data_IF_039389351232
#
_entry.id   IF_039389351232
#
_cell.length_a   1.000
_cell.length_b   1.000
_cell.length_c   1.000
_cell.angle_alpha   90.00
_cell.angle_beta   90.00
_cell.angle_gamma   90.00
#
_symmetry.space_group_name_H-M   'P 1'
#
loop_
_entity.id
_entity.type
_entity.pdbx_description
1 polymer ?
#
# COMPACT_ATOMS: atom_id res chain seq x y z
N UNK A 1 -12.34 4.64 -33.25
CA UNK A 1 -11.32 4.83 -31.98
C UNK A 1 -11.41 5.60 -30.83
N UNK A 2 -12.13 7.00 -30.93
CA UNK A 2 -12.95 7.92 -29.94
C UNK A 2 -13.60 6.94 -28.97
N UNK A 3 -14.81 6.41 -29.49
CA UNK A 3 -15.25 5.26 -28.39
C UNK A 3 -14.74 4.37 -27.66
N UNK A 4 -13.56 3.95 -27.92
CA UNK A 4 -12.75 3.10 -27.77
C UNK A 4 -11.70 3.68 -26.97
N UNK A 5 -11.20 5.52 -26.96
CA UNK A 5 -10.60 5.69 -26.12
C UNK A 5 -11.27 5.86 -25.04
N UNK A 6 -12.87 6.16 -25.13
CA UNK A 6 -13.44 6.67 -24.06
C UNK A 6 -13.42 5.51 -22.91
N UNK A 7 -14.15 4.34 -23.19
CA UNK A 7 -14.06 3.28 -23.04
C UNK A 7 -12.75 2.63 -21.88
N UNK A 8 -11.68 2.95 -22.36
CA UNK A 8 -10.39 2.70 -22.09
C UNK A 8 -9.68 3.86 -20.74
N UNK A 9 -10.33 4.93 -21.25
CA UNK A 9 -10.47 6.19 -19.86
C UNK A 9 -11.30 5.66 -18.78
N UNK A 10 -12.11 5.00 -18.77
CA UNK A 10 -13.40 5.09 -17.91
C UNK A 10 -13.08 3.46 -17.08
N UNK A 11 -12.63 2.71 -18.12
CA UNK A 11 -12.02 1.64 -16.76
C UNK A 11 -11.12 1.83 -16.53
N UNK A 12 -9.54 2.72 -17.22
CA UNK A 12 -8.65 3.41 -16.43
C UNK A 12 -8.81 4.07 -15.12
N UNK A 13 -9.73 4.70 -15.25
CA UNK A 13 -10.05 5.84 -13.96
C UNK A 13 -10.65 5.01 -12.89
N UNK A 14 -11.56 3.96 -13.31
CA UNK A 14 -12.17 3.25 -12.39
C UNK A 14 -11.10 2.26 -11.69
N UNK A 15 -10.10 2.13 -11.93
CA UNK A 15 -8.73 1.25 -11.53
C UNK A 15 -8.66 2.26 -10.41
N UNK A 16 -8.42 4.03 -10.56
CA UNK A 16 -7.87 4.41 -9.64
C UNK A 16 -7.66 4.22 -7.80
N UNK A 17 -8.36 3.41 -7.57
CA UNK A 17 -8.49 3.14 -6.03
C UNK A 17 -7.96 2.25 -5.64
N UNK A 18 -7.73 0.99 -7.08
CA UNK A 18 -6.70 -0.24 -6.87
C UNK A 18 -5.07 0.04 -7.10
N UNK A 19 -4.82 1.69 -7.86
CA UNK A 19 -3.39 1.95 -7.88
C UNK A 19 -2.82 2.70 -6.94
N UNK A 20 -1.04 2.26 -6.96
CA UNK A 20 -0.58 2.74 -5.80
C UNK A 20 -0.83 4.39 -6.34
N UNK A 21 0.04 5.24 -5.63
CA UNK A 21 0.43 6.90 -5.77
C UNK A 21 1.22 6.83 -7.20
N UNK A 22 1.89 6.45 -7.38
CA UNK A 22 2.78 6.69 -8.33
C UNK A 22 2.35 5.81 -9.88
N UNK A 23 1.05 5.10 -9.41
CA UNK A 23 1.00 4.73 -10.82
C UNK A 23 -0.54 5.64 -11.15
N UNK A 24 -0.99 6.04 -10.25
CA UNK A 24 -1.78 7.56 -10.57
C UNK A 24 -0.98 8.45 -11.09
N UNK A 25 -0.09 8.84 -10.63
CA UNK A 25 0.73 9.99 -10.93
C UNK A 25 1.36 9.25 -12.34
N UNK A 26 1.46 8.51 -12.68
CA UNK A 26 1.76 8.19 -14.56
C UNK A 26 0.61 8.50 -15.15
N UNK A 27 -0.82 8.03 -14.62
CA UNK A 27 -1.97 7.88 -15.63
C UNK A 27 -2.49 9.26 -15.86
N UNK A 28 -2.02 10.49 -14.49
CA UNK A 28 -2.79 11.61 -14.79
C UNK A 28 -1.08 11.88 -16.26
N UNK A 29 -0.06 11.73 -16.03
CA UNK A 29 1.12 11.83 -16.71
C UNK A 29 0.78 11.41 -18.37
N UNK A 30 0.07 10.30 -18.36
CA UNK A 30 -0.04 9.53 -19.73
C UNK A 30 -0.94 9.76 -20.64
N UNK A 31 -2.56 10.54 -19.46
CA UNK A 31 -3.65 11.01 -20.14
C UNK A 31 -3.52 11.96 -21.38
N UNK A 32 -2.86 13.04 -20.85
CA UNK A 32 -2.41 13.92 -21.91
C UNK A 32 -1.83 13.54 -23.28
N UNK A 33 -1.16 12.73 -23.45
CA UNK A 33 -0.36 12.30 -24.32
C UNK A 33 -1.12 11.05 -24.90
N UNK A 34 -1.86 10.40 -24.37
CA UNK A 34 -3.02 9.29 -25.22
C UNK A 34 -4.62 9.89 -25.75
N UNK A 35 -4.51 11.76 -25.74
CA UNK A 35 -5.36 12.22 -25.71
C UNK A 35 -6.66 11.76 -25.39
N UNK A 36 -6.12 11.35 -24.08
CA UNK A 36 -7.63 10.60 -23.15
C UNK A 36 -8.36 12.07 -23.27
N UNK A 37 -9.56 12.28 -23.79
CA UNK A 37 -10.25 14.00 -23.94
C UNK A 37 -10.93 14.19 -22.21
N UNK A 38 -10.16 14.22 -21.53
CA UNK A 38 -10.70 14.90 -20.31
C UNK A 38 -11.21 15.81 -21.20
N UNK A 39 -13.22 16.10 -20.68
CA UNK A 39 -13.74 16.59 -21.42
C UNK A 39 -13.86 18.37 -21.46
N UNK A 40 -12.96 18.63 -22.37
CA UNK A 40 -13.27 20.17 -22.65
C UNK A 40 -14.02 20.42 -23.37
N UNK A 41 -15.57 20.80 -23.19
CA UNK A 41 -16.76 21.64 -23.77
C UNK A 41 -16.89 21.15 -25.26
N UNK A 42 -17.56 20.70 -25.37
CA UNK A 42 -18.41 20.43 -26.64
C UNK A 42 -19.81 21.13 -26.29
N UNK A 43 -20.04 22.33 -26.86
CA UNK A 43 -20.41 23.32 -26.82
C UNK A 43 -22.05 22.36 -27.10
N UNK A 44 -23.12 23.54 -26.18
CA UNK A 44 -24.68 23.82 -26.66
C UNK A 44 -25.13 23.19 -27.27
N UNK A 45 -25.93 21.95 -26.02
CA UNK A 45 -27.54 22.27 -26.18
C UNK A 45 -27.84 22.00 -24.38
N UNK A 46 -27.98 23.46 -23.83
CA UNK A 46 -28.65 23.26 -22.62
C UNK A 46 -29.74 22.59 -22.82
N UNK A 47 -30.08 21.31 -22.03
CA UNK A 47 -31.19 20.60 -21.46
C UNK A 47 -31.74 21.29 -20.55
N UNK A 48 -32.80 22.47 -21.22
CA UNK A 48 -34.19 22.97 -20.05
C UNK A 48 -33.86 22.14 -19.25
N UNK A 49 -34.12 22.66 -18.06
CA UNK A 49 -34.87 22.69 -16.71
C UNK A 49 -34.86 20.86 -16.61
N UNK A 50 -34.16 19.73 -16.54
CA UNK A 50 -34.06 18.73 -15.75
C UNK A 50 -34.04 19.32 -14.40
N UNK A 51 -34.43 20.20 -14.10
CA UNK A 51 -34.36 20.13 -12.57
C UNK A 51 -35.85 18.89 -12.03
N UNK A 52 -35.21 17.91 -12.77
CA UNK A 52 -35.90 16.77 -11.80
C UNK A 52 -36.17 17.09 -10.66
N UNK A 53 -36.90 17.34 -9.33
CA UNK A 53 -37.35 16.97 -8.02
C UNK A 53 -36.70 15.47 -7.68
N UNK A 54 -35.60 16.13 -7.20
CA UNK A 54 -34.70 14.93 -6.25
C UNK A 54 -35.61 14.82 -4.65
N UNK A 55 -37.12 14.97 -5.48
CA UNK A 55 -37.82 14.85 -4.51
C UNK A 55 -38.34 13.51 -4.78
N UNK A 56 -37.62 11.85 -5.07
CA UNK A 56 -37.95 10.47 -5.68
C UNK A 56 -38.41 9.93 -3.83
N UNK A 57 -39.67 9.17 -4.07
CA UNK A 57 -39.50 8.99 -2.96
C UNK A 57 -38.94 7.31 -2.82
N UNK A 58 -38.42 7.76 -3.31
CA UNK A 58 -37.17 6.14 -3.62
C UNK A 58 -35.75 6.75 -3.23
N UNK A 59 -35.39 6.43 -2.10
CA UNK A 59 -34.55 6.91 -1.29
C UNK A 59 -33.01 6.28 -2.02
N UNK A 60 -33.13 5.25 -2.90
CA UNK A 60 -32.16 5.19 -3.36
C UNK A 60 -31.98 4.85 -4.36
N UNK A 61 -32.85 6.10 -5.34
CA UNK A 61 -32.36 6.73 -6.21
C UNK A 61 -31.90 8.21 -6.05
N UNK A 62 -32.11 8.31 -4.69
CA UNK A 62 -31.39 9.81 -4.23
C UNK A 62 -30.24 9.44 -3.94
N UNK A 63 -29.69 8.44 -3.41
CA UNK A 63 -28.17 8.04 -3.50
C UNK A 63 -27.65 7.95 -4.60
N UNK A 64 -28.08 7.15 -5.76
CA UNK A 64 -27.94 6.84 -7.21
C UNK A 64 -27.26 7.84 -7.26
N UNK A 65 -28.69 9.19 -7.49
CA UNK A 65 -27.83 10.49 -7.94
C UNK A 65 -26.76 11.36 -7.36
N UNK A 66 -26.73 10.85 -6.08
CA UNK A 66 -26.05 11.93 -5.53
C UNK A 66 -24.29 11.15 -5.24
N UNK A 67 -24.29 10.20 -5.64
CA UNK A 67 -23.27 9.11 -5.97
C UNK A 67 -22.77 9.21 -7.75
N UNK A 68 -23.89 9.85 -8.08
CA UNK A 68 -23.58 10.04 -9.46
C UNK A 68 -22.85 11.41 -9.82
N UNK A 69 -23.06 12.02 -8.55
CA UNK A 69 -22.35 13.57 -8.27
C UNK A 69 -20.98 13.45 -7.85
N UNK A 70 -20.73 12.41 -6.96
CA UNK A 70 -19.18 12.02 -6.27
C UNK A 70 -18.18 11.53 -7.27
N UNK A 71 -19.16 10.48 -8.54
CA UNK A 71 -17.93 10.56 -9.68
C UNK A 71 -17.70 11.29 -10.18
N UNK A 72 -18.63 11.98 -10.74
CA UNK A 72 -18.04 13.58 -11.17
C UNK A 72 -16.99 14.71 -11.17
N UNK A 73 -17.27 14.35 -9.68
CA UNK A 73 -16.67 15.65 -8.74
C UNK A 73 -15.36 15.24 -8.72
N UNK A 74 -14.60 13.87 -8.91
CA UNK A 74 -13.68 13.85 -9.77
C UNK A 74 -13.12 14.75 -11.00
N UNK A 75 -13.49 14.92 -12.01
CA UNK A 75 -13.08 15.73 -13.10
C UNK A 75 -13.64 17.26 -13.42
N UNK A 76 -14.55 17.95 -12.00
CA UNK A 76 -14.83 19.24 -12.17
C UNK A 76 -15.18 19.77 -11.26
N UNK A 77 -15.06 21.05 -10.55
CA UNK A 77 -15.77 21.92 -9.76
C UNK A 77 -17.20 21.94 -9.51
N UNK A 78 -17.77 20.99 -9.06
CA UNK A 78 -19.39 21.13 -9.45
C UNK A 78 -19.80 22.38 -8.44
N UNK A 79 -20.99 23.00 -9.55
CA UNK A 79 -21.79 24.47 -8.99
C UNK A 79 -22.57 24.58 -8.13
N UNK A 80 -22.12 25.24 -6.99
CA UNK A 80 -23.30 25.36 -5.86
C UNK A 80 -24.55 25.49 -5.50
N UNK A 81 -25.10 24.68 -6.42
CA UNK A 81 -26.48 24.97 -6.99
C UNK A 81 -27.98 24.14 -6.71
N UNK A 82 -26.79 22.83 -6.12
CA UNK A 82 -28.17 21.24 -6.09
C UNK A 82 -28.08 21.34 -4.36
N UNK A 83 -29.72 21.07 -4.97
CA UNK A 83 -30.78 21.16 -3.11
C UNK A 83 -29.84 19.60 -2.72
N UNK A 84 -30.25 20.27 -1.00
CA UNK A 84 -29.56 19.41 -0.18
C UNK A 84 -29.96 17.85 -0.51
N UNK A 85 -29.36 16.84 -0.81
CA UNK A 85 -30.33 15.82 -0.57
C UNK A 85 -30.24 15.36 1.06
N UNK A 86 -31.46 15.40 1.60
CA UNK A 86 -31.87 15.25 2.92
C UNK A 86 -31.82 14.00 3.44
N UNK A 87 -30.56 12.98 3.87
CA UNK A 87 -30.88 11.74 4.39
C UNK A 87 -31.25 11.77 5.86
N UNK A 88 -32.31 11.03 6.33
CA UNK A 88 -32.31 10.49 7.88
C UNK A 88 -32.11 9.60 7.91
N UNK A 89 -32.10 8.99 9.47
CA UNK A 89 -31.73 7.86 10.31
C UNK A 89 -32.76 6.58 9.59
N UNK A 90 -34.09 6.72 9.53
CA UNK A 90 -35.01 5.74 9.09
C UNK A 90 -34.80 5.62 7.02
N UNK A 91 -34.76 6.78 6.38
CA UNK A 91 -34.44 6.17 5.23
C UNK A 91 -33.17 6.01 4.69
N UNK A 92 -32.25 5.38 5.54
CA UNK A 92 -30.82 5.19 5.46
C UNK A 92 -30.85 3.89 6.10
N UNK A 93 -31.98 3.35 6.68
CA UNK A 93 -32.37 1.80 7.23
C UNK A 93 -32.94 1.22 5.89
N UNK A 94 -33.49 1.74 5.21
CA UNK A 94 -34.27 1.53 3.81
C UNK A 94 -33.52 1.13 2.68
N UNK A 95 -31.86 1.66 2.76
CA UNK A 95 -31.38 1.43 1.42
C UNK A 95 -31.21 0.10 1.15
N UNK A 96 -31.14 -0.24 0.26
CA UNK A 96 -30.84 -1.55 -0.79
C UNK A 96 -29.34 -1.97 -0.38
N UNK A 97 -28.64 -3.14 -0.60
CA UNK A 97 -27.13 -3.00 -0.61
C UNK A 97 -25.71 -2.13 -1.11
N UNK A 98 -26.27 -1.76 -2.84
CA UNK A 98 -25.53 -1.27 -3.36
C UNK A 98 -25.62 0.21 -3.29
N UNK A 99 -26.94 0.74 -2.91
CA UNK A 99 -26.93 2.21 -2.36
C UNK A 99 -26.48 2.02 -1.30
N UNK A 100 -26.34 1.42 -0.10
CA UNK A 100 -25.71 1.20 1.02
C UNK A 100 -23.95 1.29 0.73
N UNK A 101 -23.44 0.55 -0.04
CA UNK A 101 -22.31 1.02 -0.31
C UNK A 101 -21.85 2.40 -0.64
N UNK A 102 -22.46 2.30 -1.82
CA UNK A 102 -22.18 3.87 -2.33
C UNK A 102 -22.27 4.89 -1.10
N UNK A 103 -23.27 5.02 -0.58
CA UNK A 103 -23.28 6.29 0.57
C UNK A 103 -22.18 6.06 1.51
N UNK A 104 -21.64 4.23 1.48
CA UNK A 104 -20.77 4.28 2.40
C UNK A 104 -19.25 5.21 1.89
N UNK A 105 -19.05 4.47 0.49
CA UNK A 105 -18.14 5.38 -0.44
C UNK A 105 -17.73 6.81 -0.09
N UNK A 106 -19.38 7.53 -0.16
CA UNK A 106 -19.01 9.23 -0.81
C UNK A 106 -18.76 9.41 1.29
N UNK A 107 -19.25 8.62 2.20
CA UNK A 107 -19.16 9.06 3.48
C UNK A 107 -17.59 8.90 3.61
N UNK A 108 -17.00 8.37 3.52
CA UNK A 108 -15.08 8.09 3.51
C UNK A 108 -14.48 9.50 2.50
N UNK A 109 -15.06 9.43 1.22
CA UNK A 109 -13.95 10.45 0.62
C UNK A 109 -13.87 11.44 1.79
N UNK A 110 -12.57 11.69 1.57
CA UNK A 110 -11.95 12.97 1.89
C UNK A 110 -12.49 14.71 1.04
N UNK A 111 -12.38 14.43 -0.31
CA UNK A 111 -12.79 15.57 -0.84
C UNK A 111 -14.27 16.08 -1.15
N UNK A 112 -15.24 15.16 -1.49
CA UNK A 112 -16.37 14.79 -1.54
C UNK A 112 -17.55 16.10 -1.13
N UNK A 113 -17.79 17.09 -0.92
CA UNK A 113 -18.76 17.57 0.16
C UNK A 113 -18.52 17.59 1.59
N UNK A 114 -17.58 17.10 2.01
CA UNK A 114 -16.86 17.54 3.87
C UNK A 114 -18.11 17.73 4.38
N UNK A 115 -18.85 18.87 4.14
CA UNK A 115 -20.02 19.59 4.99
C UNK A 115 -21.11 19.13 5.13
N UNK A 116 -21.56 17.71 4.78
CA UNK A 116 -22.44 17.31 3.87
C UNK A 116 -23.36 17.09 4.98
N UNK A 117 -25.03 17.52 5.42
CA UNK A 117 -25.25 16.99 6.40
C UNK A 117 -25.96 15.87 7.07
N UNK A 118 -25.40 14.65 5.39
CA UNK A 118 -25.34 13.62 5.46
C UNK A 118 -24.41 12.86 6.39
N UNK A 119 -23.47 13.69 6.45
CA UNK A 119 -21.88 12.99 6.53
C UNK A 119 -22.53 12.95 8.44
N UNK A 120 -23.48 13.05 9.41
CA UNK A 120 -23.59 13.28 10.76
C UNK A 120 -23.29 11.86 11.01
N UNK A 121 -22.74 11.36 12.23
CA UNK A 121 -22.45 10.57 13.01
C UNK A 121 -23.95 9.54 13.69
N UNK A 122 -24.96 9.71 13.47
CA UNK A 122 -26.27 9.03 13.58
C UNK A 122 -26.76 8.61 12.46
N UNK A 123 -26.03 9.01 11.38
CA UNK A 123 -26.65 8.41 10.03
C UNK A 123 -24.95 7.49 9.61
N UNK A 124 -23.92 7.69 10.06
CA UNK A 124 -22.61 6.43 9.94
C UNK A 124 -23.61 5.52 10.70
N UNK A 125 -24.11 5.30 11.66
CA UNK A 125 -24.78 4.41 12.63
C UNK A 125 -25.47 3.62 12.11
N UNK A 126 -26.43 4.45 11.47
CA UNK A 126 -27.37 4.29 10.54
C UNK A 126 -27.40 3.03 10.03
N UNK A 127 -26.35 3.69 8.62
CA UNK A 127 -25.54 3.24 7.69
C UNK A 127 -24.80 1.95 8.07
N UNK A 128 -24.06 1.56 9.00
CA UNK A 128 -23.18 0.25 9.53
C UNK A 128 -24.26 -0.36 9.94
N UNK A 129 -25.12 -0.32 10.99
CA UNK A 129 -26.37 -0.91 10.86
C UNK A 129 -27.30 -1.83 10.01
N UNK A 130 -27.46 -1.06 8.73
CA UNK A 130 -27.78 -1.60 7.44
C UNK A 130 -26.88 -2.18 6.79
N UNK A 131 -25.81 -1.69 6.42
CA UNK A 131 -24.78 -2.80 6.11
C UNK A 131 -24.60 -4.19 7.10
N UNK A 132 -24.74 -4.16 8.29
CA UNK A 132 -24.53 -5.46 8.95
C UNK A 132 -26.07 -6.35 8.36
N UNK A 133 -26.99 -5.72 8.32
CA UNK A 133 -28.22 -6.13 7.86
C UNK A 133 -28.38 -7.00 6.82
N UNK A 134 -27.42 -5.67 6.04
CA UNK A 134 -26.89 -6.45 4.34
C UNK A 134 -26.10 -7.93 4.34
N UNK A 135 -24.89 -7.88 5.26
CA UNK A 135 -23.58 -8.55 5.12
C UNK A 135 -24.33 -9.89 5.64
N UNK A 136 -25.38 -10.60 6.68
CA UNK A 136 -25.92 -11.22 7.41
C UNK A 136 -26.91 -11.98 6.15
N UNK A 137 -27.72 -10.92 5.85
CA UNK A 137 -28.53 -11.43 5.05
C UNK A 137 -29.10 -11.49 3.52
N UNK A 138 -28.33 -10.46 3.46
CA UNK A 138 -28.18 -10.56 1.32
C UNK A 138 -26.87 -11.36 0.91
N UNK A 139 -27.60 -12.01 -0.40
CA UNK A 139 -26.39 -12.35 -1.01
C UNK A 139 -25.72 -11.82 -2.40
N UNK A 140 -25.90 -10.57 -1.61
CA UNK A 140 -25.39 -9.08 -2.94
C UNK A 140 -23.89 -8.98 -2.12
N UNK A 141 -23.81 -9.17 -1.19
CA UNK A 141 -22.32 -8.97 -0.16
C UNK A 141 -21.69 -9.93 -0.54
N UNK A 142 -20.83 -9.68 -1.85
CA UNK A 142 -19.86 -10.68 -2.00
C UNK A 142 -18.24 -10.67 -1.81
N UNK A 143 -17.41 -11.28 -1.40
CA UNK A 143 -16.23 -11.42 -1.30
C UNK A 143 -15.62 -10.03 -1.44
N UNK A 144 -15.15 -9.39 -2.69
CA UNK A 144 -14.61 -8.08 -2.76
C UNK A 144 -15.25 -7.17 -2.22
N UNK A 145 -16.66 -7.31 -1.52
CA UNK A 145 -17.34 -5.96 -1.04
C UNK A 145 -17.10 -6.20 0.39
N UNK A 146 -17.29 -7.76 1.28
CA UNK A 146 -16.42 -7.77 2.28
C UNK A 146 -15.00 -7.32 2.92
N UNK A 147 -14.00 -7.76 2.01
CA UNK A 147 -12.84 -7.73 1.83
C UNK A 147 -12.87 -5.93 2.11
N UNK A 148 -13.42 -4.92 0.68
CA UNK A 148 -13.41 -4.12 1.09
C UNK A 148 -14.15 -2.73 2.86
N UNK A 149 -14.81 -3.82 3.10
CA UNK A 149 -15.91 -3.19 4.24
C UNK A 149 -13.99 -3.21 5.70
N UNK A 150 -13.90 -4.58 5.53
CA UNK A 150 -13.20 -4.94 6.40
C UNK A 150 -11.74 -4.03 6.14
N UNK A 151 -11.03 -3.34 5.37
CA UNK A 151 -9.80 -2.65 4.78
C UNK A 151 -10.25 -1.60 5.77
N UNK A 152 -11.48 -0.79 5.37
CA UNK A 152 -12.41 0.70 5.53
C UNK A 152 -12.59 0.60 7.68
N UNK A 153 -12.57 -0.89 8.01
CA UNK A 153 -12.71 -0.92 9.41
C UNK A 153 -11.85 -0.73 10.18
N UNK A 154 -10.38 -1.45 9.29
CA UNK A 154 -9.17 -1.44 9.86
C UNK A 154 -8.61 0.34 9.87
N UNK A 155 -9.13 0.79 9.43
CA UNK A 155 -8.21 2.41 9.23
C UNK A 155 -9.01 3.06 10.76
N UNK A 156 -7.78 3.43 11.34
CA UNK A 156 -8.32 4.45 12.53
C UNK A 156 -8.47 5.67 12.41
N UNK A 157 -7.84 6.40 11.26
CA UNK A 157 -8.42 7.42 11.21
C UNK A 157 -9.96 7.99 10.42
N UNK A 158 -10.87 6.72 9.74
CA UNK A 158 -12.02 6.40 9.44
C UNK A 158 -12.89 7.19 10.07
N UNK A 159 -13.84 7.91 9.41
CA UNK A 159 -15.27 8.63 10.10
C UNK A 159 -16.39 7.56 11.10
N UNK A 160 -16.07 6.01 10.52
CA UNK A 160 -16.37 5.19 10.98
C UNK A 160 -15.62 4.32 12.25
N UNK A 161 -14.26 4.75 13.12
CA UNK A 161 -14.14 4.71 14.67
C UNK A 161 -14.86 4.88 14.99
N UNK A 162 -15.45 6.51 15.01
CA UNK A 162 -16.31 7.34 15.83
C UNK A 162 -17.47 5.91 16.70
N UNK A 163 -18.18 5.56 15.77
CA UNK A 163 -19.26 4.27 16.00
C UNK A 163 -18.78 2.90 16.29
N UNK A 164 -17.46 2.69 17.64
CA UNK A 164 -16.60 1.69 17.73
C UNK A 164 -17.59 0.48 17.87
N UNK A 165 -18.43 0.81 18.98
CA UNK A 165 -19.67 -0.38 19.01
C UNK A 165 -20.23 -0.67 17.21
N UNK A 166 -21.07 0.04 16.61
CA UNK A 166 -21.81 -0.39 15.39
C UNK A 166 -20.61 -0.88 14.58
N UNK A 167 -19.52 -0.58 14.28
CA UNK A 167 -18.42 -1.12 13.71
C UNK A 167 -17.59 -2.29 14.07
N UNK A 168 -17.48 -2.56 15.42
CA UNK A 168 -17.24 -3.78 15.69
C UNK A 168 -18.50 -4.59 15.92
N UNK A 169 -19.65 -4.62 15.56
CA UNK A 169 -20.78 -5.25 15.24
C UNK A 169 -20.80 -5.75 13.54
N UNK A 170 -20.63 -4.64 12.87
CA UNK A 170 -20.26 -5.14 11.57
C UNK A 170 -19.02 -5.47 11.08
N UNK A 171 -18.19 -5.67 12.11
CA UNK A 171 -16.37 -6.45 11.70
C UNK A 171 -17.35 -7.76 12.10
N UNK A 172 -17.92 -8.50 13.03
CA UNK A 172 -18.19 -9.46 14.02
C UNK A 172 -19.02 -10.43 12.65
N UNK A 173 -20.22 -9.29 11.88
CA UNK A 173 -20.72 -9.68 11.05
C UNK A 173 -20.40 -10.28 9.51
N UNK A 174 -19.21 -9.51 9.06
CA UNK A 174 -18.14 -9.62 8.23
C UNK A 174 -17.30 -11.20 8.52
N UNK A 175 -16.99 -11.72 10.29
CA UNK A 175 -16.28 -12.73 10.02
C UNK A 175 -17.31 -13.75 9.84
N UNK A 176 -19.05 -13.75 10.54
CA UNK A 176 -19.60 -14.31 10.46
C UNK A 176 -19.60 -15.24 8.59
N UNK A 177 -19.61 -14.65 8.23
CA UNK A 177 -20.28 -14.23 6.24
C UNK A 177 -18.74 -14.66 5.74
N UNK A 178 -17.80 -14.50 6.14
CA UNK A 178 -16.58 -14.92 5.68
C UNK A 178 -16.09 -16.08 6.33
N UNK A 179 -16.53 -16.64 7.26
CA UNK A 179 -15.92 -18.24 8.06
C UNK A 179 -17.36 -18.96 7.02
N UNK A 180 -18.35 -18.60 6.41
CA UNK A 180 -19.21 -19.59 5.94
C UNK A 180 -18.62 -19.59 3.91
N UNK A 181 -17.98 -18.05 3.62
CA UNK A 181 -17.38 -18.06 1.94
C UNK A 181 -15.96 -19.27 2.37
N UNK A 182 -14.95 -19.43 3.28
CA UNK A 182 -13.81 -19.55 3.51
C UNK A 182 -13.31 -20.73 2.60
N UNK A 183 -14.26 -21.68 2.23
CA UNK A 183 -14.59 -23.05 1.85
C UNK A 183 -14.29 -22.48 0.29
N UNK A 184 -15.03 -21.68 -0.20
CA UNK A 184 -15.24 -21.84 -1.92
C UNK A 184 -14.19 -20.60 -2.33
N UNK A 185 -13.48 -20.05 -0.89
CA UNK A 185 -12.54 -18.62 -1.52
C UNK A 185 -11.31 -19.40 -2.14
N UNK A 186 -10.07 -18.70 -3.03
CA UNK A 186 -9.09 -19.20 -3.47
C UNK A 186 -7.49 -18.90 -2.29
N UNK A 187 -7.00 -19.75 -2.68
CA UNK A 187 -5.56 -19.08 -1.79
C UNK A 187 -5.27 -17.85 -1.69
N UNK A 188 -5.28 -16.64 -2.76
CA UNK A 188 -4.86 -15.83 -3.23
C UNK A 188 -5.95 -14.76 -2.80
N UNK A 189 -7.51 -15.02 -2.31
CA UNK A 189 -8.43 -14.28 -1.26
C UNK A 189 -8.11 -14.63 -0.54
N UNK A 190 -7.60 -15.62 0.76
CA UNK A 190 -7.30 -15.83 1.93
C UNK A 190 -6.28 -15.32 2.33
N UNK A 191 -5.27 -15.13 1.37
CA UNK A 191 -4.07 -14.26 1.47
C UNK A 191 -4.70 -12.98 2.08
N UNK A 192 -5.27 -11.98 0.99
CA UNK A 192 -5.77 -10.82 0.73
C UNK A 192 -6.47 -10.18 1.89
N UNK A 193 -7.10 -11.84 2.71
CA UNK A 193 -8.02 -11.40 3.74
C UNK A 193 -6.72 -10.93 5.39
N UNK A 194 -5.59 -12.04 5.26
CA UNK A 194 -5.20 -12.47 6.37
C UNK A 194 -4.60 -11.25 7.05
N UNK A 195 -3.71 -9.95 6.51
CA UNK A 195 -3.25 -8.62 6.98
C UNK A 195 -4.33 -8.33 7.64
N UNK A 196 -5.41 -7.97 6.96
CA UNK A 196 -6.59 -7.15 7.20
C UNK A 196 -7.29 -7.62 8.59
N UNK A 197 -7.31 -9.27 8.67
CA UNK A 197 -7.82 -9.88 9.93
C UNK A 197 -6.99 -10.03 11.27
N UNK A 198 -5.48 -9.83 11.07
CA UNK A 198 -4.23 -10.19 11.61
C UNK A 198 -4.55 -9.09 12.22
N UNK A 199 -4.28 -7.74 11.53
CA UNK A 199 -4.16 -6.23 11.99
C UNK A 199 -5.31 -5.42 12.27
N UNK A 200 -6.41 -6.13 12.49
CA UNK A 200 -7.89 -5.70 13.14
C UNK A 200 -7.36 -4.65 14.19
N UNK A 201 -8.45 -3.79 14.38
CA UNK A 201 -8.99 -2.94 15.57
C UNK A 201 -9.76 -3.46 16.72
N UNK A 202 -10.03 -4.59 16.30
CA UNK A 202 -11.32 -5.68 17.06
C UNK A 202 -10.23 -6.55 17.74
N UNK A 203 -11.25 -7.84 18.29
CA UNK A 203 -11.19 -8.98 18.48
C UNK A 203 -10.68 -9.95 17.46
N UNK A 204 -9.00 -10.22 17.43
CA UNK A 204 -8.50 -10.85 17.15
C UNK A 204 -9.27 -12.56 16.50
N UNK A 205 -9.55 -12.56 14.69
CA UNK A 205 -9.98 -13.81 14.68
C UNK A 205 -10.06 -15.01 14.56
N UNK A 206 -9.20 -15.73 15.58
CA UNK A 206 -8.18 -16.76 15.33
C UNK A 206 -8.62 -17.89 14.72
N UNK A 207 -9.82 -18.53 15.07
CA UNK A 207 -10.17 -19.53 14.11
C UNK A 207 -9.95 -19.16 12.63
N UNK A 208 -10.52 -18.04 12.16
CA UNK A 208 -10.35 -17.60 10.50
C UNK A 208 -8.85 -17.52 10.20
N UNK A 209 -8.27 -17.01 10.92
CA UNK A 209 -6.71 -16.53 10.66
C UNK A 209 -6.31 -18.16 10.59
N UNK A 210 -6.29 -19.01 11.61
CA UNK A 210 -6.15 -20.22 11.59
C UNK A 210 -6.00 -21.14 10.22
N UNK A 211 -7.56 -21.05 10.50
CA UNK A 211 -7.84 -21.74 9.18
C UNK A 211 -7.31 -21.16 7.51
N UNK A 212 -7.15 -20.09 7.55
CA UNK A 212 -6.19 -19.55 6.20
C UNK A 212 -4.52 -19.99 6.40
N UNK A 213 -4.07 -19.94 7.49
CA UNK A 213 -2.94 -20.22 7.51
C UNK A 213 -2.32 -21.96 7.51
N UNK A 214 -3.48 -23.11 7.80
CA UNK A 214 -3.56 -24.23 7.73
C UNK A 214 -3.72 -24.59 6.37
N UNK A 215 -4.81 -23.41 5.42
CA UNK A 215 -5.20 -23.97 4.04
C UNK A 215 -4.10 -23.45 3.27
N UNK A 216 -3.33 -22.18 3.54
CA UNK A 216 -1.63 -21.79 2.63
C UNK A 216 -1.13 -22.54 2.87
N UNK A 217 -0.61 -23.21 3.97
CA UNK A 217 0.50 -24.03 4.21
C UNK A 217 0.08 -25.61 3.58
N UNK A 218 -1.11 -25.69 3.52
CA UNK A 218 -1.16 -27.43 2.94
C UNK A 218 -1.45 -27.10 1.73
N UNK A 219 -1.66 -25.92 0.85
CA UNK A 219 -1.75 -25.93 -0.67
C UNK A 219 -0.92 -25.75 -1.58
N UNK A 220 -0.61 -27.03 -2.67
CA UNK A 220 0.40 -26.96 -3.47
C UNK A 220 0.74 -25.74 -4.19
N UNK A 221 1.87 -26.06 -4.05
CA UNK A 221 3.02 -24.77 -4.99
C UNK A 221 2.15 -24.14 -6.14
N UNK A 222 1.97 -24.56 -6.94
CA UNK A 222 1.43 -24.44 -8.38
C UNK A 222 0.08 -23.28 -7.68
N UNK A 223 -0.68 -23.88 -7.63
CA UNK A 223 -2.25 -23.22 -6.96
C UNK A 223 -1.56 -21.92 -6.53
N UNK A 224 -0.71 -21.89 -5.63
CA UNK A 224 -0.63 -20.72 -4.79
C UNK A 224 -0.04 -19.88 -5.70
N UNK A 225 1.00 -20.30 -7.44
CA UNK A 225 1.70 -20.16 -8.22
C UNK A 225 0.67 -18.63 -8.85
N UNK A 226 -0.59 -18.67 -8.67
CA UNK A 226 -1.31 -17.60 -9.27
C UNK A 226 -1.67 -15.95 -8.41
N UNK A 227 -1.14 -16.12 -7.13
CA UNK A 227 -0.93 -15.58 -6.32
C UNK A 227 0.23 -13.77 -6.74
N UNK A 228 -0.87 -12.53 -7.12
CA UNK A 228 0.32 -11.98 -6.65
C UNK A 228 1.64 -11.37 -5.99
N UNK A 229 2.35 -11.18 -6.45
CA UNK A 229 4.00 -10.52 -5.61
C UNK A 229 3.20 -9.48 -4.39
N UNK A 230 2.55 -8.31 -4.91
CA UNK A 230 2.35 -7.65 -4.06
C UNK A 230 1.41 -7.71 -2.82
N UNK A 231 0.48 -9.13 -3.23
CA UNK A 231 -0.25 -9.90 -2.07
C UNK A 231 0.24 -10.69 -0.96
N UNK A 232 1.62 -11.31 -1.52
CA UNK A 232 2.55 -12.05 -0.70
C UNK A 232 3.34 -11.51 0.09
N UNK A 233 3.80 -10.28 -0.73
CA UNK A 233 4.67 -8.91 0.38
C UNK A 233 3.88 -8.76 1.73
N UNK A 234 2.46 -7.89 0.94
CA UNK A 234 1.66 -7.31 2.29
C UNK A 234 1.15 -8.52 3.16
N UNK A 235 1.34 -9.77 3.09
CA UNK A 235 1.06 -10.91 3.86
C UNK A 235 2.29 -10.70 5.04
N UNK A 236 3.65 -10.40 4.55
CA UNK A 236 5.11 -11.03 5.30
C UNK A 236 5.06 -9.71 5.99
N UNK A 237 4.27 -8.61 5.97
CA UNK A 237 4.01 -7.46 6.87
C UNK A 237 3.70 -7.48 7.96
N UNK A 238 3.17 -8.66 8.00
CA UNK A 238 2.37 -9.38 9.43
C UNK A 238 3.54 -9.41 10.12
N UNK A 239 3.47 -8.72 11.84
CA UNK A 239 3.93 -9.34 12.53
C UNK A 239 3.60 -11.05 13.23
N UNK A 240 4.74 -11.70 13.94
CA UNK A 240 4.54 -13.01 14.88
C UNK A 240 3.96 -13.88 13.35
N UNK A 241 4.09 -13.79 12.30
CA UNK A 241 3.49 -15.42 11.24
C UNK A 241 4.29 -16.61 11.82
N UNK A 242 3.33 -17.78 11.99
CA UNK A 242 3.77 -18.54 12.19
C UNK A 242 4.52 -19.61 11.34
N UNK A 243 5.60 -19.29 11.56
CA UNK A 243 6.77 -20.26 11.09
C UNK A 243 6.77 -21.10 9.51
N UNK A 244 6.00 -22.02 9.38
CA UNK A 244 5.44 -22.76 8.26
C UNK A 244 5.14 -22.04 7.30
N UNK A 245 4.34 -21.35 7.81
CA UNK A 245 3.43 -20.28 7.17
C UNK A 245 4.19 -19.15 6.10
N UNK A 246 5.56 -18.49 6.73
CA UNK A 246 6.43 -17.72 6.82
C UNK A 246 7.48 -18.14 5.81
N UNK A 247 7.50 -19.50 6.12
CA UNK A 247 8.56 -20.64 4.98
C UNK A 247 7.75 -20.62 3.83
N UNK A 248 6.15 -20.43 3.68
CA UNK A 248 5.35 -21.07 2.56
C UNK A 248 5.35 -19.74 1.74
N UNK A 249 5.59 -18.24 2.29
CA UNK A 249 5.38 -17.44 1.44
C UNK A 249 6.82 -16.91 0.96
N UNK A 250 7.86 -17.42 1.46
CA UNK A 250 9.10 -17.26 1.45
C UNK A 250 9.26 -18.22 -0.26
N UNK A 251 8.97 -19.60 -0.08
CA UNK A 251 9.29 -20.82 -1.24
C UNK A 251 7.96 -19.83 -2.62
N UNK A 252 6.92 -19.68 -2.26
CA UNK A 252 6.40 -18.34 -3.36
C UNK A 252 7.34 -17.27 -3.94
N UNK A 253 8.15 -16.64 -3.35
CA UNK A 253 8.90 -15.40 -3.57
C UNK A 253 10.06 -16.15 -4.44
N UNK A 254 10.70 -17.57 -4.25
CA UNK A 254 11.28 -18.26 -4.93
C UNK A 254 11.04 -18.57 -6.29
N UNK A 255 9.93 -18.61 -6.64
CA UNK A 255 9.08 -19.64 -7.43
C UNK A 255 9.17 -18.12 -8.55
N UNK A 256 8.75 -18.73 -10.01
CA UNK A 256 8.53 -17.86 -11.43
C UNK A 256 9.41 -16.94 -11.67
N UNK A 257 10.71 -16.86 -11.27
CA UNK A 257 10.75 -15.51 -11.48
C UNK A 257 10.56 -14.41 -10.79
N UNK A 258 9.80 -14.64 -9.88
CA UNK A 258 9.13 -12.97 -8.66
C UNK A 258 10.22 -12.29 -8.63
N UNK A 259 10.99 -12.48 -7.89
CA UNK A 259 12.51 -11.81 -7.53
C UNK A 259 13.46 -10.97 -8.82
N UNK A 260 12.78 -11.45 -9.93
CA UNK A 260 13.58 -10.74 -10.84
C UNK A 260 12.39 -9.58 -11.39
N UNK A 261 11.55 -9.34 -10.73
CA UNK A 261 10.61 -8.48 -10.77
C UNK A 261 9.95 -6.96 -10.44
N UNK A 262 10.82 -7.51 -9.04
CA UNK A 262 10.62 -6.82 -7.90
C UNK A 262 11.50 -5.45 -8.06
N UNK A 263 10.90 -4.25 -7.81
CA UNK A 263 11.58 -3.56 -7.30
C UNK A 263 12.37 -2.93 -6.24
N UNK A 264 13.48 -1.48 -6.48
CA UNK A 264 14.08 -1.40 -5.47
C UNK A 264 13.41 -0.84 -4.20
N UNK A 265 11.99 -0.46 -4.22
CA UNK A 265 11.04 -0.36 -2.91
C UNK A 265 10.78 -1.34 -2.19
N UNK A 266 10.64 -2.51 -3.22
CA UNK A 266 10.17 -3.93 -2.93
C UNK A 266 11.58 -4.91 -2.77
N UNK A 267 12.54 -4.59 -2.72
CA UNK A 267 13.59 -5.06 -1.86
C UNK A 267 14.23 -4.79 -0.71
N UNK A 268 13.91 -3.71 -0.49
CA UNK A 268 14.34 -3.01 0.50
C UNK A 268 13.27 -3.44 1.82
N UNK A 269 12.38 -3.74 1.10
CA UNK A 269 10.89 -3.88 2.61
C UNK A 269 10.93 -5.73 2.44
N UNK A 270 11.33 -6.50 1.18
CA UNK A 270 11.77 -7.73 1.67
C UNK A 270 12.80 -7.63 2.59
N UNK A 271 13.47 -7.02 1.95
CA UNK A 271 15.64 -7.05 3.32
C UNK A 271 15.38 -6.76 4.77
N UNK A 272 14.06 -5.86 4.89
CA UNK A 272 13.75 -5.51 5.95
C UNK A 272 12.84 -6.72 7.07
N UNK A 273 12.00 -7.24 6.49
CA UNK A 273 11.07 -7.99 6.90
C UNK A 273 12.14 -9.31 7.26
N UNK A 274 13.07 -9.53 6.26
CA UNK A 274 14.15 -10.88 7.01
C UNK A 274 15.24 -10.24 8.00
N UNK A 275 15.84 -8.68 8.12
CA UNK A 275 16.80 -8.68 8.99
C UNK A 275 15.85 -8.51 10.39
N UNK A 276 14.15 -8.29 10.28
CA UNK A 276 13.63 -7.92 11.40
C UNK A 276 12.80 -9.03 11.61
N UNK A 277 12.75 -10.49 10.98
CA UNK A 277 12.29 -11.96 11.39
C UNK A 277 12.91 -12.03 13.08
N UNK A 278 11.91 -12.55 13.69
CA UNK A 278 12.07 -12.79 15.29
C UNK A 278 12.97 -14.59 14.99
N UNK A 279 13.87 -14.60 16.04
CA UNK A 279 14.61 -15.57 16.07
C UNK A 279 13.94 -16.68 15.79
N UNK A 280 14.47 -17.96 15.14
CA UNK A 280 13.42 -19.39 15.03
C UNK A 280 14.18 -20.16 16.08
N UNK A 281 13.46 -21.22 16.55
CA UNK A 281 13.73 -22.08 17.09
C UNK A 281 14.77 -23.02 16.30
N UNK A 282 16.11 -23.99 16.74
CA UNK A 282 16.60 -24.53 16.31
C UNK A 282 16.08 -25.81 15.69
N UNK A 283 14.89 -26.50 15.93
CA UNK A 283 14.21 -27.26 15.16
C UNK A 283 13.63 -26.76 13.98
N UNK A 284 13.15 -25.57 14.04
CA UNK A 284 13.13 -24.96 12.62
C UNK A 284 13.65 -24.43 11.71
N UNK A 285 15.16 -24.08 12.70
CA UNK A 285 16.33 -23.30 11.67
C UNK A 285 16.89 -24.09 10.52
N UNK A 286 16.81 -25.40 11.44
CA UNK A 286 17.48 -26.86 10.44
C UNK A 286 16.15 -27.25 9.53
N UNK A 287 15.26 -27.22 9.42
CA UNK A 287 13.94 -27.15 8.27
C UNK A 287 14.01 -25.90 7.35
N UNK A 288 14.58 -24.95 7.92
CA UNK A 288 14.70 -23.62 6.94
C UNK A 288 15.83 -23.24 6.52
N UNK A 289 16.84 -23.65 7.26
CA UNK A 289 18.38 -24.05 6.75
C UNK A 289 18.44 -24.47 5.06
N UNK A 290 17.52 -26.20 4.74
CA UNK A 290 17.85 -27.15 3.89
C UNK A 290 16.93 -26.42 2.83
N UNK A 291 16.92 -25.05 2.13
CA UNK A 291 17.21 -24.64 1.09
C UNK A 291 16.74 -23.32 0.91
N UNK A 292 15.14 -23.11 0.94
CA UNK A 292 14.50 -21.97 1.05
C UNK A 292 14.85 -21.07 1.36
N UNK A 293 14.88 -20.86 2.48
CA UNK A 293 15.87 -19.41 3.42
C UNK A 293 17.30 -18.99 2.10
N UNK A 294 18.35 -19.74 1.74
CA UNK A 294 19.19 -19.33 1.14
C UNK A 294 18.98 -19.05 0.41
N UNK A 295 17.94 -19.71 -0.67
CA UNK A 295 17.80 -19.44 -2.44
C UNK A 295 16.89 -17.96 -2.20
N UNK A 296 16.54 -17.63 -1.03
CA UNK A 296 15.44 -16.30 -1.50
C UNK A 296 16.51 -15.39 -0.90
N UNK A 297 17.55 -15.30 -0.10
CA UNK A 297 18.48 -14.30 0.45
C UNK A 297 19.36 -14.22 -0.90
N UNK A 298 20.12 -15.40 -1.72
CA UNK A 298 20.75 -15.16 -2.83
C UNK A 298 19.86 -14.23 -4.10
N UNK A 299 18.91 -14.76 -4.17
CA UNK A 299 18.04 -14.06 -5.20
C UNK A 299 17.65 -12.77 -5.15
N UNK A 300 17.30 -12.55 -3.36
CA UNK A 300 17.51 -11.21 -2.97
C UNK A 300 18.33 -10.04 -3.48
N UNK A 301 20.11 -10.79 -2.84
CA UNK A 301 20.98 -10.47 -3.31
C UNK A 301 21.30 -9.98 -4.64
N UNK A 302 21.14 -10.79 -5.57
CA UNK A 302 20.87 -10.86 -7.18
C UNK A 302 20.21 -9.68 -7.71
N UNK A 303 18.85 -9.16 -6.94
CA UNK A 303 18.09 -8.47 -7.75
C UNK A 303 18.72 -6.87 -6.67
N UNK A 304 19.01 -7.39 -5.85
CA UNK A 304 19.97 -5.92 -5.19
C UNK A 304 20.79 -5.17 -5.75
N UNK A 305 21.60 -6.26 -6.64
CA UNK A 305 22.66 -5.92 -7.47
C UNK A 305 22.44 -5.23 -8.62
N UNK A 306 21.22 -5.72 -9.27
CA UNK A 306 20.81 -5.30 -10.67
C UNK A 306 20.10 -3.90 -9.76
N UNK A 307 19.47 -3.71 -8.93
CA UNK A 307 18.08 -2.80 -8.56
C UNK A 307 18.84 -1.33 -7.46
N UNK A 308 20.15 -1.86 -7.35
CA UNK A 308 21.22 -0.60 -6.54
C UNK A 308 21.68 0.66 -7.98
N UNK A 309 21.75 0.27 -9.07
CA UNK A 309 22.04 1.68 -9.95
C UNK A 309 20.80 2.65 -9.90
N UNK A 310 19.71 2.07 -9.48
CA UNK A 310 18.70 2.69 -9.35
C UNK A 310 18.36 3.52 -7.94
N UNK A 311 19.16 3.41 -6.75
CA UNK A 311 18.94 3.49 -5.75
C UNK A 311 19.79 4.91 -5.33
N UNK A 312 19.65 5.33 -4.36
CA UNK A 312 20.18 7.11 -3.43
C UNK A 312 21.05 6.11 -2.36
N UNK A 313 21.94 6.98 -2.07
CA UNK A 313 22.63 6.95 -0.77
C UNK A 313 21.91 6.18 0.79
N UNK A 314 20.45 7.01 0.56
CA UNK A 314 20.03 6.31 1.92
C UNK A 314 19.18 5.46 2.11
N UNK A 315 18.63 4.53 0.71
CA UNK A 315 18.57 3.42 0.49
C UNK A 315 19.73 2.50 0.24
N UNK A 316 20.80 3.02 -0.39
CA UNK A 316 22.17 1.89 -0.24
C UNK A 316 22.57 1.68 1.43
N UNK A 317 22.30 3.03 1.96
CA UNK A 317 22.77 2.84 3.02
C UNK A 317 22.00 1.90 4.08
N UNK A 318 20.76 1.74 3.77
CA UNK A 318 19.76 1.04 4.20
C UNK A 318 19.90 -0.35 4.04
N UNK A 319 20.14 -1.09 3.13
CA UNK A 319 20.23 -2.07 2.47
C UNK A 319 22.29 -2.50 3.07
N UNK A 320 22.71 -1.96 3.55
CA UNK A 320 24.08 -2.12 4.28
C UNK A 320 23.49 -2.31 5.43
N UNK A 321 22.78 -1.57 6.43
CA UNK A 321 22.66 -2.03 7.73
C UNK A 321 22.11 -3.23 7.72
N UNK A 322 20.78 -3.40 6.86
CA UNK A 322 20.29 -4.47 7.31
C UNK A 322 21.09 -5.88 6.74
N UNK A 323 21.81 -5.86 5.42
CA UNK A 323 22.85 -6.56 5.57
C UNK A 323 23.72 -7.43 6.96
N UNK A 324 24.30 -5.78 7.31
CA UNK A 324 24.87 -6.05 8.81
C UNK A 324 24.17 -7.38 9.36
N UNK A 325 22.65 -6.22 10.16
CA UNK A 325 22.30 -7.80 10.46
C UNK A 325 22.06 -8.78 10.22
N UNK A 326 21.52 -9.26 9.01
CA UNK A 326 21.45 -10.34 8.60
C UNK A 326 22.86 -11.01 8.39
N UNK A 327 24.17 -10.61 8.33
CA UNK A 327 25.77 -10.94 8.85
C UNK A 327 25.79 -11.23 9.91
N UNK A 328 25.46 -10.54 11.26
CA UNK A 328 25.17 -10.96 12.60
C UNK A 328 24.19 -11.38 13.59
N UNK A 329 23.28 -11.91 12.32
CA UNK A 329 21.89 -13.01 13.03
C UNK A 329 22.15 -14.22 12.70
N UNK A 330 21.93 -15.15 12.84
CA UNK A 330 21.90 -16.79 12.78
C UNK A 330 21.76 -17.57 11.39
N UNK A 331 21.49 -16.49 10.49
CA UNK A 331 21.16 -16.94 9.47
C UNK A 331 22.71 -17.17 8.59
N UNK A 332 23.08 -18.42 8.16
CA UNK A 332 23.70 -18.88 6.93
C UNK A 332 24.48 -18.18 5.64
N UNK A 333 23.71 -17.43 5.85
CA UNK A 333 23.78 -16.91 4.20
C UNK A 333 25.60 -15.81 4.01
N UNK A 334 26.14 -16.31 3.53
CA UNK A 334 26.98 -15.24 3.38
C UNK A 334 27.14 -14.01 2.60
N UNK A 335 26.69 -12.54 2.87
CA UNK A 335 26.57 -11.41 1.41
C UNK A 335 27.47 -11.01 0.53
N UNK A 336 26.98 -11.57 -0.44
CA UNK A 336 28.43 -11.26 -1.67
C UNK A 336 29.21 -9.84 -1.48
N UNK A 337 30.42 -9.95 -1.81
CA UNK A 337 31.38 -8.93 -1.22
C UNK A 337 31.10 -7.71 -2.77
N UNK A 338 31.29 -8.34 -3.81
CA UNK A 338 30.93 -7.54 -4.81
C UNK A 338 29.65 -6.38 -4.78
N UNK A 339 28.58 -7.31 -3.79
CA UNK A 339 27.44 -6.13 -3.75
C UNK A 339 27.69 -5.31 -3.03
N UNK A 340 27.98 -5.62 -1.56
CA UNK A 340 28.41 -4.62 -0.54
C UNK A 340 29.48 -3.59 -1.08
N UNK A 341 30.25 -3.47 -1.63
CA UNK A 341 31.21 -2.83 -2.60
C UNK A 341 30.58 -2.03 -3.37
N UNK A 342 29.99 -2.56 -4.52
CA UNK A 342 29.01 -1.41 -5.37
C UNK A 342 27.88 -1.09 -4.67
N UNK A 343 27.19 -0.92 -3.93
CA UNK A 343 26.50 -0.50 -2.77
C UNK A 343 27.15 1.40 -2.13
N UNK A 344 28.37 0.57 -1.41
CA UNK A 344 29.38 1.63 -0.97
C UNK A 344 29.84 2.41 -1.91
N UNK A 345 30.20 2.10 -3.15
CA UNK A 345 30.95 2.65 -4.39
C UNK A 345 29.49 3.75 -4.54
N UNK A 346 28.54 3.23 -5.02
CA UNK A 346 27.37 4.28 -5.47
C UNK A 346 26.68 5.12 -4.49
N UNK A 347 26.85 4.92 -3.20
CA UNK A 347 26.76 6.15 -2.17
C UNK A 347 27.69 7.42 -2.48
N UNK A 348 29.12 6.75 -2.22
CA UNK A 348 30.14 8.26 -2.74
C UNK A 348 29.76 8.58 -4.14
N UNK A 349 29.54 7.67 -5.39
CA UNK A 349 28.84 8.36 -6.45
C UNK A 349 28.46 9.21 -6.69
N UNK A 350 27.02 8.66 -5.75
CA UNK A 350 25.81 9.90 -5.43
C UNK A 350 25.61 10.81 -4.55
N UNK A 351 25.99 10.84 -3.98
CA UNK A 351 26.82 12.29 -2.87
C UNK A 351 27.65 12.77 -3.48
N UNK A 352 28.51 12.86 -4.48
CA UNK A 352 29.28 13.22 -5.09
C UNK A 352 28.31 14.04 -6.43
N UNK A 353 27.69 13.49 -6.94
CA UNK A 353 27.16 13.95 -8.18
C UNK A 353 26.21 15.21 -7.63
N UNK A 354 25.18 14.79 -6.19
CA UNK A 354 24.46 15.50 -6.32
C UNK A 354 25.33 16.33 -5.21
N UNK A 355 26.33 16.92 -4.53
CA UNK A 355 26.86 17.83 -4.18
C UNK A 355 27.69 18.76 -5.65
N UNK A 356 27.42 18.66 -7.27
CA UNK A 356 27.87 18.94 -7.79
C UNK A 356 26.73 19.77 -8.06
N UNK A 357 25.59 19.54 -7.94
CA UNK A 357 24.09 20.36 -8.16
C UNK A 357 24.31 21.74 -7.67
N UNK A 358 24.12 22.63 -8.52
CA UNK A 358 24.30 23.64 -7.58
C UNK A 358 22.77 24.21 -6.61
N UNK A 359 21.35 23.74 -7.57
CA UNK A 359 20.49 24.15 -6.37
C UNK A 359 19.90 22.83 -5.42
N UNK A 360 21.19 22.03 -4.68
CA UNK A 360 20.08 21.56 -3.73
C UNK A 360 19.64 21.85 -2.64
N UNK A 361 18.72 21.55 -2.30
CA UNK A 361 17.59 21.93 -0.88
C UNK A 361 18.20 21.44 0.54
N UNK A 362 18.19 22.38 0.98
CA UNK A 362 18.86 21.77 2.75
C UNK A 362 18.26 20.43 2.93
N UNK A 363 16.52 20.11 3.21
CA UNK A 363 16.66 18.94 3.20
C UNK A 363 17.76 17.57 2.28
N UNK A 364 17.61 17.67 1.12
CA UNK A 364 18.39 16.67 0.50
C UNK A 364 19.32 16.47 0.95
N UNK A 365 20.39 18.08 0.78
CA UNK A 365 21.80 17.73 1.81
C UNK A 365 21.78 17.47 3.51
N UNK A 366 20.99 17.51 4.13
CA UNK A 366 20.59 16.97 5.38
C UNK A 366 20.65 15.27 5.14
N UNK A 367 19.76 14.77 4.18
CA UNK A 367 19.69 13.71 3.93
C UNK A 367 21.03 13.00 3.21
N UNK A 368 21.76 13.67 2.31
CA UNK A 368 23.45 13.02 1.90
C UNK A 368 24.14 12.99 3.03
N UNK A 369 24.09 13.92 4.06
CA UNK A 369 25.23 14.23 5.35
C UNK A 369 24.88 12.42 6.38
N UNK A 370 22.98 12.38 6.50
CA UNK A 370 22.79 10.90 7.52
C UNK A 370 22.87 10.39 6.33
N UNK A 371 22.97 9.62 5.54
CA UNK A 371 23.62 8.74 4.71
C UNK A 371 25.03 8.38 5.11
N UNK A 372 25.87 9.68 4.53
CA UNK A 372 27.28 9.35 4.81
C UNK A 372 27.70 9.31 6.67
N UNK A 373 26.97 9.77 7.48
CA UNK A 373 27.23 9.06 9.24
C UNK A 373 27.16 8.12 9.16
N UNK A 374 26.12 7.41 8.68
CA UNK A 374 24.83 6.40 9.03
C UNK A 374 26.18 5.31 8.31
N UNK A 375 26.75 5.29 7.04
CA UNK A 375 27.83 4.40 5.89
C UNK A 375 29.28 4.45 7.15
N UNK A 376 29.54 5.35 7.19
CA UNK A 376 30.77 5.69 8.35
C UNK A 376 30.63 4.52 9.24
N UNK A 377 29.46 4.81 10.47
CA UNK A 377 29.07 3.90 11.48
C UNK A 377 28.77 2.49 10.74
N UNK A 378 28.41 2.18 9.71
CA UNK A 378 28.66 0.75 9.22
C UNK A 378 30.02 0.18 8.73
N UNK A 379 30.61 1.30 8.17
CA UNK A 379 31.91 0.51 8.10
C UNK A 379 33.47 0.83 9.30
N UNK A 380 33.28 1.31 10.15
CA UNK A 380 33.49 1.02 11.59
C UNK A 380 33.50 0.16 12.39
N UNK A 381 31.80 -0.57 12.51
CA UNK A 381 31.68 -1.70 12.85
C UNK A 381 32.60 -3.10 11.94
N UNK A 382 33.22 -2.65 10.91
CA UNK A 382 33.76 -3.69 9.85
C UNK A 382 33.52 -5.11 9.84
N UNK A 383 31.83 -5.25 10.42
CA UNK A 383 31.03 -6.70 9.82
C UNK A 383 31.01 -6.76 8.78
N UNK A 384 30.55 -5.89 7.62
CA UNK A 384 30.90 -6.46 6.33
C UNK A 384 31.84 -6.04 5.32
N UNK A 385 32.63 -4.80 5.39
CA UNK A 385 33.41 -4.47 4.87
C UNK A 385 34.86 -4.15 5.50
N UNK A 386 35.96 -3.79 5.87
CA UNK A 386 37.42 -3.16 6.42
C UNK A 386 36.79 -1.81 5.96
N UNK A 387 37.33 -0.91 7.07
CA UNK A 387 36.80 0.47 6.68
C UNK A 387 38.37 0.90 6.58
N UNK A 388 38.96 0.95 5.03
CA UNK A 388 39.99 1.67 4.81
C UNK A 388 40.43 2.86 5.34
N UNK A 389 41.55 3.64 5.25
CA UNK A 389 42.28 4.33 5.18
C UNK A 389 41.56 5.90 4.37
N UNK A 390 41.13 4.93 2.93
CA UNK A 390 40.97 5.57 1.83
C UNK A 390 39.47 6.13 1.86
N UNK A 391 38.61 5.05 2.49
CA UNK A 391 37.16 5.09 2.93
C UNK A 391 37.03 6.83 3.44
N UNK A 392 37.94 6.67 5.17
CA UNK A 392 37.95 7.48 6.00
C UNK A 392 38.17 9.01 4.88
N UNK A 393 38.93 9.25 4.22
CA UNK A 393 39.71 10.14 3.61
C UNK A 393 38.53 10.77 2.73
N UNK A 394 37.77 10.17 1.71
CA UNK A 394 36.59 10.03 0.76
C UNK A 394 35.21 10.33 1.98
N UNK A 395 35.04 10.29 3.10
CA UNK A 395 34.20 10.43 4.23
C UNK A 395 34.22 11.70 4.73
N UNK A 396 35.79 12.16 4.82
CA UNK A 396 35.75 13.14 5.89
C UNK A 396 36.03 14.80 4.00
N UNK A 397 36.38 14.29 3.28
CA UNK A 397 36.14 15.02 1.74
C UNK A 397 34.36 15.62 1.49
N UNK A 398 33.55 14.71 2.02
CA UNK A 398 32.66 14.41 1.66
C UNK A 398 31.44 15.56 2.33
N UNK A 399 31.53 14.96 4.03
CA UNK A 399 31.43 16.01 5.12
C UNK A 399 31.76 17.10 5.05
N UNK A 400 32.60 17.42 4.39
CA UNK A 400 33.47 18.77 4.90
C UNK A 400 32.83 19.66 3.61
N UNK A 401 32.58 18.97 2.58
CA UNK A 401 31.65 20.06 1.12
C UNK A 401 30.40 19.94 1.73
N UNK A 402 29.74 19.14 2.02
CA UNK A 402 28.46 19.43 2.82
C UNK A 402 28.11 20.56 3.76
N UNK A 403 29.46 20.27 4.58
CA UNK A 403 29.04 21.30 5.89
C UNK A 403 29.71 23.03 5.34
N UNK A 404 30.49 23.08 4.29
CA UNK A 404 30.50 24.15 3.91
C UNK A 404 29.52 24.48 2.65
N UNK A 405 28.49 24.02 2.47
CA UNK A 405 27.38 24.12 1.63
C UNK A 405 26.07 24.70 2.87
N UNK A 406 26.05 24.24 3.72
CA UNK A 406 25.07 24.24 4.81
C UNK A 406 25.32 25.89 5.31
N UNK A 407 26.34 26.06 5.96
CA UNK A 407 27.40 27.22 6.26
C UNK A 407 26.71 28.52 5.47
N UNK A 408 26.99 27.99 4.58
CA UNK A 408 26.38 29.45 3.15
C UNK A 408 25.19 29.57 3.62
N UNK A 409 24.21 30.94 3.98
CA UNK A 409 23.17 31.22 3.60
C UNK A 409 22.32 31.29 2.21
N UNK A 410 21.15 30.63 2.02
CA UNK A 410 20.65 30.50 0.78
C UNK A 410 20.44 32.00 0.45
N UNK A 411 21.48 32.94 -0.25
CA UNK A 411 21.19 33.35 -0.98
C UNK A 411 19.76 33.77 -1.99
N UNK A 412 19.08 33.96 -1.57
CA UNK A 412 17.46 33.98 -2.60
C UNK A 412 16.17 33.24 -1.47
N UNK A 413 15.43 33.93 -0.58
CA UNK A 413 14.20 34.28 -0.31
C UNK A 413 14.27 35.50 0.32
N UNK A 414 14.67 36.68 -0.34
CA UNK A 414 13.94 37.89 0.04
C UNK A 414 14.23 39.05 -0.62
N UNK A 415 12.51 38.54 -1.21
CA UNK A 415 11.82 39.94 -1.78
C UNK A 415 10.42 39.04 -2.64
#
# INVERSE_FOLDING_TARGET
IDKLDKAASEALSAMGPSMTMSEQALLGKWSSFLRLKISEDGSSSTPQNVGSDICSTDINKSVVALYSLFIRDSQTSVLAGERSIVLSTDSVLRLDPISSLMLLEMMLSKSFRQGAAWRNENIAGALLTRLRYHVIYSNVIGFKALWWILHILGDKESVLQRRSVESGRLFRACLRRLHDMLPGLTPGDCLLLFPLLKNSLYDKPFIICADIIRRVVTCELEELGVVPTSVIMHTLECEDLVPPFRRRLYQLLCEDYRMGDIGKGECLFLLSIIATSPDMDEVEKNNYEVDTGCTLCESLFAQLYVTAKSMNAVECVQVLEYMEFLATSHFSVTVPHDLLERLKKRIFSWTRQALKRPNLTVLELQCEVEAIHRLEGVLRRSVLLPFLAGDAAVIGEISRKINYRLERPIEGNVA
#
